data_IF_033280774493
#
_entry.id   IF_033280774493
#
_cell.length_a   1.000
_cell.length_b   1.000
_cell.length_c   1.000
_cell.angle_alpha   90.00
_cell.angle_beta   90.00
_cell.angle_gamma   90.00
#
_symmetry.space_group_name_H-M   'P 1'
#
loop_
_entity.id
_entity.type
_entity.pdbx_description
1 polymer ?
#
# COMPACT_ATOMS: atom_id res chain seq x y z
N UNK A 1 14.51 -4.62 4.67
CA UNK A 1 14.14 -3.74 3.95
C UNK A 1 13.47 -2.71 4.84
N UNK A 2 14.44 -2.35 6.52
CA UNK A 2 13.35 -2.07 7.26
C UNK A 2 14.53 -0.58 7.99
N UNK A 3 15.56 -0.73 6.91
CA UNK A 3 16.31 0.92 7.91
C UNK A 3 16.14 2.12 7.36
N UNK A 4 15.91 3.02 8.24
CA UNK A 4 15.04 4.51 8.01
C UNK A 4 13.62 4.62 8.23
N UNK A 5 12.71 3.62 8.58
CA UNK A 5 11.88 3.32 9.16
C UNK A 5 11.27 3.95 10.60
N UNK A 6 10.58 4.20 10.87
CA UNK A 6 10.24 4.57 12.55
C UNK A 6 9.73 3.59 13.56
N UNK A 7 10.13 3.34 14.92
CA UNK A 7 9.27 2.23 15.49
C UNK A 7 7.84 1.85 14.94
N UNK A 8 6.78 2.45 15.36
CA UNK A 8 5.86 2.73 15.25
C UNK A 8 5.59 1.74 13.32
N UNK A 9 6.24 2.43 12.51
CA UNK A 9 6.02 1.99 11.43
C UNK A 9 6.60 0.37 11.22
N UNK A 10 7.63 0.08 11.86
CA UNK A 10 8.13 -1.05 12.12
C UNK A 10 7.55 -2.09 12.98
N UNK A 11 6.80 -1.46 14.07
CA UNK A 11 5.60 -2.28 14.86
C UNK A 11 4.27 -2.81 13.81
N UNK A 12 3.55 -1.81 13.06
CA UNK A 12 2.72 -2.33 11.94
C UNK A 12 3.17 -2.93 10.48
N UNK A 13 4.66 -3.01 10.25
CA UNK A 13 4.87 -4.35 9.69
C UNK A 13 4.85 -5.46 10.33
N UNK A 14 4.98 -5.89 11.54
CA UNK A 14 5.53 -6.65 12.53
C UNK A 14 3.42 -7.28 12.56
N UNK A 15 2.72 -6.53 12.60
CA UNK A 15 1.02 -7.01 12.88
C UNK A 15 0.63 -7.29 11.29
N UNK A 16 1.05 -6.64 10.39
CA UNK A 16 0.79 -7.02 8.76
C UNK A 16 1.47 -8.12 8.87
N UNK A 17 2.28 -8.46 9.19
CA UNK A 17 3.14 -9.41 8.42
C UNK A 17 3.14 -10.77 9.15
N UNK A 18 2.26 -10.24 10.69
CA UNK A 18 1.71 -11.99 11.58
C UNK A 18 0.62 -12.35 10.76
N UNK A 19 -0.58 -11.29 10.45
CA UNK A 19 -1.92 -11.53 9.97
C UNK A 19 -1.74 -11.92 8.15
N UNK A 20 -0.70 -11.23 7.22
CA UNK A 20 -0.63 -12.04 6.08
C UNK A 20 0.29 -13.22 5.80
N UNK A 21 1.27 -13.50 6.66
CA UNK A 21 2.22 -14.12 6.64
C UNK A 21 3.37 -13.78 6.31
N UNK A 22 3.05 -12.82 5.82
CA UNK A 22 4.25 -12.04 4.62
C UNK A 22 4.43 -10.43 4.79
N UNK A 23 4.53 -9.32 4.78
CA UNK A 23 4.91 -8.31 4.37
C UNK A 23 4.61 -7.81 2.82
N UNK A 24 3.89 -7.21 2.25
CA UNK A 24 4.00 -6.70 0.59
C UNK A 24 4.83 -5.71 0.54
N UNK A 25 5.85 -6.39 -0.42
CA UNK A 25 6.49 -5.21 -0.85
C UNK A 25 6.46 -3.87 -1.47
N UNK A 26 5.35 -3.41 -1.59
CA UNK A 26 5.34 -1.74 -1.52
C UNK A 26 4.75 -1.52 -0.80
N UNK A 27 4.21 -1.80 0.44
CA UNK A 27 4.17 -1.50 1.70
C UNK A 27 5.93 -0.45 2.32
N UNK A 28 6.73 -1.74 2.49
CA UNK A 28 7.98 -0.77 2.93
C UNK A 28 7.96 0.38 1.83
N UNK A 29 7.75 0.45 0.70
CA UNK A 29 8.09 2.02 -0.22
C UNK A 29 6.84 3.09 0.20
N UNK A 30 6.08 2.79 0.37
CA UNK A 30 4.92 3.52 1.28
C UNK A 30 5.03 3.84 2.16
N UNK A 31 5.42 3.14 3.22
CA UNK A 31 5.67 4.24 4.63
C UNK A 31 6.78 4.45 4.49
N UNK A 32 8.06 4.32 4.05
CA UNK A 32 9.31 5.00 4.15
C UNK A 32 9.05 6.28 4.13
N UNK A 33 8.34 6.70 2.86
CA UNK A 33 8.19 8.59 2.88
C UNK A 33 6.60 8.72 2.77
N UNK A 34 6.33 8.00 3.99
CA UNK A 34 4.88 8.75 3.80
C UNK A 34 3.93 9.64 3.54
N UNK A 35 4.90 10.52 4.27
CA UNK A 35 3.98 11.99 4.07
C UNK A 35 4.42 12.76 2.89
N UNK A 36 5.39 12.39 2.01
CA UNK A 36 5.90 13.31 1.02
C UNK A 36 5.31 12.23 -0.25
N UNK A 37 4.97 10.59 -0.24
CA UNK A 37 4.92 10.47 -1.06
C UNK A 37 4.04 8.98 -1.15
N UNK A 38 4.12 8.29 0.13
CA UNK A 38 2.70 7.46 0.17
C UNK A 38 1.57 7.66 0.34
N UNK A 39 1.25 8.32 1.42
CA UNK A 39 0.10 8.90 1.90
C UNK A 39 -0.71 9.58 0.47
N UNK A 40 0.08 10.43 -0.52
CA UNK A 40 -0.43 10.89 -1.57
C UNK A 40 -0.53 9.84 -2.81
N UNK A 41 0.33 8.98 -3.07
CA UNK A 41 0.14 7.67 -3.67
C UNK A 41 -1.02 6.84 -3.39
N UNK A 42 -0.93 6.17 -2.17
CA UNK A 42 -2.28 5.40 -1.47
C UNK A 42 -3.56 5.82 -1.45
N UNK A 43 -3.73 7.45 -1.76
CA UNK A 43 -5.10 8.03 -2.12
C UNK A 43 -5.67 7.82 -3.60
N UNK A 44 -4.57 8.51 -4.33
CA UNK A 44 -4.54 7.86 -5.65
C UNK A 44 -5.17 6.56 -5.99
N UNK A 45 -4.37 5.32 -5.05
CA UNK A 45 -4.38 4.02 -5.81
C UNK A 45 -6.07 3.80 -5.31
N UNK A 46 -6.88 4.53 -3.90
CA UNK A 46 -7.85 3.93 -3.36
C UNK A 46 -8.78 4.83 -4.41
N UNK A 47 -8.68 5.81 -4.78
CA UNK A 47 -9.20 5.93 -5.81
C UNK A 47 -9.60 5.76 -7.01
N UNK A 48 -8.63 5.04 -7.58
CA UNK A 48 -8.57 4.98 -8.83
C UNK A 48 -8.91 3.39 -8.92
N UNK A 49 -8.41 2.49 -7.76
CA UNK A 49 -9.12 0.98 -7.87
C UNK A 49 -10.46 0.50 -6.71
N UNK A 50 -10.29 1.71 -5.85
CA UNK A 50 -11.52 0.84 -5.22
C UNK A 50 -12.78 1.80 -4.82
N UNK A 51 -12.94 3.26 -4.70
CA UNK A 51 -14.01 3.83 -5.00
C UNK A 51 -14.00 4.76 -6.48
N UNK A 52 -13.59 4.33 -7.70
CA UNK A 52 -13.67 4.18 -9.05
C UNK A 52 -15.66 3.91 -9.59
N UNK A 53 -16.19 4.92 -10.14
CA UNK A 53 -17.50 4.24 -10.38
C UNK A 53 -17.67 3.91 -12.19
N UNK A 54 -16.40 3.96 -12.75
CA UNK A 54 -16.15 3.88 -14.37
C UNK A 54 -16.25 1.92 -14.51
N UNK A 55 -15.05 1.54 -13.88
CA UNK A 55 -15.35 0.11 -13.97
C UNK A 55 -15.51 -0.61 -12.78
N UNK A 56 -15.81 -1.75 -12.81
CA UNK A 56 -15.77 -2.78 -11.85
C UNK A 56 -14.95 -3.40 -11.33
N UNK A 57 -14.47 -3.38 -9.89
CA UNK A 57 -13.41 -3.62 -9.64
C UNK A 57 -12.23 -4.83 -9.88
N UNK A 58 -12.95 -6.17 -10.82
CA UNK A 58 -12.04 -6.66 -11.30
C UNK A 58 -11.90 -6.00 -12.35
N UNK A 59 -12.52 -4.93 -13.43
CA UNK A 59 -11.71 -4.68 -14.85
C UNK A 59 -10.77 -3.93 -14.68
N UNK A 60 -10.60 -3.18 -13.27
CA UNK A 60 -9.79 -2.29 -12.88
C UNK A 60 -8.14 -2.82 -12.01
N UNK A 61 -8.43 -4.16 -11.48
CA UNK A 61 -7.31 -5.02 -11.28
C UNK A 61 -6.79 -5.87 -12.47
N UNK A 62 -7.26 -5.97 -13.44
CA UNK A 62 -7.04 -6.39 -14.35
C UNK A 62 -6.42 -5.35 -15.11
N UNK A 63 -6.74 -4.23 -15.20
CA UNK A 63 -6.04 -3.26 -15.98
C UNK A 63 -4.77 -2.75 -14.62
N UNK A 64 -4.99 -2.96 -13.85
CA UNK A 64 -3.64 -2.57 -12.67
C UNK A 64 -2.57 -4.15 -13.23
N UNK A 65 -2.93 -4.84 -13.59
CA UNK A 65 -1.97 -6.03 -13.75
C UNK A 65 -1.09 -6.19 -14.90
N UNK A 66 -1.18 -4.96 -15.73
CA UNK A 66 -0.71 -5.17 -16.98
C UNK A 66 0.36 -3.54 -16.71
#
# INVERSE_FOLDING_TARGET
MTEGHKLTQKLLFKIVGFQMGHIPGPMHVLTYRRQWFGANFTDNLQSGLRDMTEWSIPEAELMAAF
#
